data_IF_006006993354
#
_entry.id   IF_006006993354
#
_cell.length_a   1.000
_cell.length_b   1.000
_cell.length_c   1.000
_cell.angle_alpha   90.00
_cell.angle_beta   90.00
_cell.angle_gamma   90.00
#
_symmetry.space_group_name_H-M   'P 1'
#
loop_
_entity.id
_entity.type
_entity.pdbx_description
1 polymer ?
#
# COMPACT_ATOMS: atom_id res chain seq x y z
N UNK A 1 1.41 8.00 1.02
CA UNK A 1 0.10 7.27 0.21
C UNK A 1 0.33 8.18 -0.96
N UNK A 2 -0.02 7.96 -2.33
CA UNK A 2 0.09 8.65 -3.54
C UNK A 2 -1.84 8.62 -4.44
N UNK A 3 -2.10 9.57 -4.69
CA UNK A 3 -3.58 10.18 -5.27
C UNK A 3 -3.14 10.31 -6.81
N UNK A 4 -2.47 10.39 -7.16
CA UNK A 4 -2.17 10.96 -8.95
C UNK A 4 -3.39 9.82 -9.44
N UNK A 5 -2.83 8.94 -9.57
CA UNK A 5 -4.34 7.51 -10.31
C UNK A 5 -5.29 7.45 -10.30
N UNK A 6 -5.85 7.68 -8.69
CA UNK A 6 -7.18 7.34 -8.46
C UNK A 6 -7.72 8.79 -8.80
N UNK A 7 -7.03 10.33 -9.21
CA UNK A 7 -7.49 11.37 -9.33
C UNK A 7 -7.51 11.54 -10.79
N UNK A 8 -6.65 10.70 -11.50
CA UNK A 8 -6.85 10.65 -13.53
C UNK A 8 -8.06 9.62 -13.57
N UNK A 9 -8.30 8.85 -12.74
CA UNK A 9 -9.68 7.68 -12.95
C UNK A 9 -10.78 8.48 -12.90
N UNK A 10 -10.69 9.29 -11.73
CA UNK A 10 -12.32 9.73 -11.09
C UNK A 10 -12.20 11.28 -12.07
N UNK A 11 -13.78 11.29 -12.59
CA UNK A 11 -14.02 12.98 -12.97
C UNK A 11 -13.63 14.13 -12.01
N UNK A 12 -13.01 15.43 -12.47
CA UNK A 12 -12.64 15.86 -11.81
C UNK A 12 -13.77 16.54 -10.81
N UNK A 13 -14.53 16.65 -10.45
CA UNK A 13 -16.02 16.92 -9.25
C UNK A 13 -15.98 15.82 -8.56
N UNK A 14 -16.12 14.34 -8.78
CA UNK A 14 -16.06 13.48 -8.24
C UNK A 14 -14.83 13.21 -7.23
N UNK A 15 -13.18 12.89 -7.56
CA UNK A 15 -12.21 13.70 -7.20
C UNK A 15 -12.67 14.41 -5.83
N UNK A 16 -12.91 15.76 -6.05
CA UNK A 16 -12.79 17.23 -5.94
C UNK A 16 -14.02 16.87 -4.22
N UNK A 17 -15.26 15.91 -4.80
CA UNK A 17 -16.61 16.07 -3.37
C UNK A 17 -16.14 14.98 -2.27
N UNK A 18 -15.18 13.71 -3.42
CA UNK A 18 -14.75 12.86 -2.22
C UNK A 18 -13.51 13.22 -1.42
N UNK A 19 -12.92 14.30 -1.57
CA UNK A 19 -11.70 15.07 -0.81
C UNK A 19 -12.26 15.71 0.00
N UNK A 20 -13.41 16.79 -0.45
CA UNK A 20 -13.95 17.63 0.52
C UNK A 20 -14.88 17.41 1.50
N UNK A 21 -15.72 16.65 1.22
CA UNK A 21 -16.63 15.68 2.36
C UNK A 21 -15.84 14.62 3.08
N UNK A 22 -14.28 14.19 2.99
CA UNK A 22 -13.56 13.16 3.54
C UNK A 22 -14.04 12.09 3.56
N UNK A 23 -14.92 11.66 2.77
CA UNK A 23 -14.45 10.58 2.19
C UNK A 23 -13.17 10.24 1.64
N UNK A 24 -12.33 10.66 1.38
CA UNK A 24 -11.17 10.13 0.58
C UNK A 24 -9.77 11.18 1.70
N UNK A 25 -8.82 10.55 2.35
CA UNK A 25 -8.13 11.15 2.92
C UNK A 25 -7.04 10.90 2.61
N UNK A 26 -5.59 11.70 2.64
CA UNK A 26 -4.27 11.41 2.81
C UNK A 26 -3.26 11.13 3.86
N UNK A 27 -2.88 10.18 4.26
CA UNK A 27 -2.16 10.23 6.01
C UNK A 27 -0.95 9.79 5.83
N UNK A 28 -0.11 10.10 6.28
CA UNK A 28 1.45 9.78 6.72
C UNK A 28 1.48 9.06 7.70
N UNK A 29 1.85 7.78 8.02
CA UNK A 29 1.66 6.48 9.10
C UNK A 29 1.74 7.51 10.17
N UNK A 30 3.15 7.88 10.66
CA UNK A 30 3.23 8.85 11.70
C UNK A 30 2.21 9.65 12.59
N UNK A 31 1.61 9.89 11.47
CA UNK A 31 0.15 10.97 12.30
C UNK A 31 -0.99 10.06 12.25
N UNK A 32 -0.95 8.48 11.73
CA UNK A 32 -1.62 7.39 12.12
C UNK A 32 -2.16 7.14 13.97
N UNK A 33 -1.34 7.49 14.70
CA UNK A 33 -1.02 6.61 15.73
C UNK A 33 -2.02 7.40 16.60
N UNK A 34 -2.88 6.70 17.22
CA UNK A 34 -4.22 7.25 18.04
C UNK A 34 -5.27 7.03 17.52
N UNK A 35 -5.50 7.10 16.03
CA UNK A 35 -6.50 7.12 15.33
C UNK A 35 -7.07 5.56 15.21
N UNK A 36 -8.15 4.96 14.89
CA UNK A 36 -9.06 3.67 14.78
C UNK A 36 -9.98 4.42 13.49
N UNK A 37 -10.10 3.30 12.43
CA UNK A 37 -10.68 3.63 11.05
C UNK A 37 -11.54 2.48 11.39
N UNK A 38 -13.29 3.16 11.04
CA UNK A 38 -14.09 1.76 10.79
C UNK A 38 -14.95 2.26 9.77
N UNK A 39 -15.54 1.54 9.27
CA UNK A 39 -15.89 1.20 8.18
C UNK A 39 -15.47 1.80 7.01
N UNK A 40 -13.97 1.75 6.55
CA UNK A 40 -12.84 2.24 5.89
C UNK A 40 -12.06 1.52 5.11
N UNK A 41 -11.63 1.63 4.05
CA UNK A 41 -10.75 1.22 3.24
C UNK A 41 -9.58 1.71 3.52
N UNK A 42 -8.57 0.99 4.11
CA UNK A 42 -7.38 1.74 3.56
C UNK A 42 -6.42 1.03 2.95
N UNK A 43 -5.57 2.07 2.13
CA UNK A 43 -4.91 1.46 1.04
C UNK A 43 -3.58 2.07 1.08
N UNK A 44 -2.26 1.24 1.43
CA UNK A 44 -0.90 1.67 1.83
C UNK A 44 -0.11 0.93 0.29
N UNK A 45 0.45 2.10 -0.34
CA UNK A 45 0.84 2.00 -1.45
C UNK A 45 2.77 2.06 -1.03
N UNK A 46 3.29 1.53 -1.66
CA UNK A 46 4.90 1.41 -1.43
C UNK A 46 5.35 0.81 -0.52
N UNK A 47 4.63 0.05 -0.04
CA UNK A 47 4.46 -0.62 1.96
C UNK A 47 5.94 -1.60 1.50
N UNK A 48 6.82 -2.41 0.65
CA UNK A 48 8.09 -2.16 0.71
C UNK A 48 8.70 -1.20 1.24
N UNK A 49 9.09 -0.12 1.29
CA UNK A 49 9.70 0.68 1.97
C UNK A 49 9.16 0.90 3.85
N UNK A 50 8.10 0.01 3.69
CA UNK A 50 8.04 -0.13 5.52
C UNK A 50 8.69 -0.44 6.51
N UNK A 51 8.75 -0.17 7.99
CA UNK A 51 9.45 -1.25 8.92
C UNK A 51 8.13 -1.82 9.41
N UNK A 52 9.12 -2.95 10.05
CA UNK A 52 7.84 -3.23 11.24
C UNK A 52 6.62 -2.49 11.88
N UNK A 53 7.45 -1.88 12.57
CA UNK A 53 6.75 -0.90 13.21
C UNK A 53 5.35 -0.03 12.78
N UNK A 54 5.89 0.20 11.42
CA UNK A 54 5.51 0.89 10.75
C UNK A 54 4.09 0.18 9.90
N UNK A 55 4.26 -0.98 9.71
CA UNK A 55 3.53 -1.99 9.27
C UNK A 55 2.50 -2.39 10.45
N UNK A 56 2.89 -2.54 11.54
CA UNK A 56 1.93 -3.02 12.52
C UNK A 56 1.45 -1.56 13.43
N UNK A 57 1.94 -0.16 12.94
CA UNK A 57 0.91 0.32 13.52
C UNK A 57 -0.22 0.92 12.57
N UNK A 58 0.31 0.84 11.29
CA UNK A 58 -0.81 1.05 10.23
C UNK A 58 -1.83 0.19 10.38
N UNK A 59 -1.74 -1.73 10.61
CA UNK A 59 -2.71 -2.62 11.01
C UNK A 59 -3.34 -1.97 11.91
N UNK A 60 -2.83 -1.94 12.55
CA UNK A 60 -3.60 -1.88 14.13
C UNK A 60 -4.47 -1.32 14.19
N UNK A 61 -4.24 0.09 13.42
CA UNK A 61 -5.57 1.32 13.23
C UNK A 61 -7.18 1.00 12.74
N UNK A 62 -6.72 -0.08 12.01
CA UNK A 62 -8.31 -0.93 11.58
C UNK A 62 -8.93 -0.99 12.42
N UNK A 63 -10.82 -0.26 12.28
CA UNK A 63 -11.60 -1.22 13.17
C UNK A 63 -12.61 -1.72 12.61
N UNK A 64 -13.63 -1.48 13.20
CA UNK A 64 -14.74 -2.07 11.84
C UNK A 64 -15.03 -2.23 11.00
N UNK A 65 -15.69 -3.35 10.32
CA UNK A 65 -16.23 -2.79 9.13
C UNK A 65 -15.64 -2.60 7.89
N UNK A 66 -13.83 -2.72 7.99
CA UNK A 66 -12.87 -2.04 7.29
C UNK A 66 -11.71 -3.18 6.64
N UNK A 67 -11.22 -2.64 5.81
CA UNK A 67 -10.44 -3.31 4.79
C UNK A 67 -9.18 -2.95 4.84
N UNK A 68 -7.97 -3.18 4.52
CA UNK A 68 -6.62 -3.04 4.43
C UNK A 68 -5.89 -3.13 3.33
N UNK A 69 -5.19 -2.87 2.39
CA UNK A 69 -4.73 -3.60 1.24
C UNK A 69 -2.91 -3.25 1.55
N UNK A 70 -2.30 -3.46 0.85
CA UNK A 70 -0.74 -3.49 1.06
C UNK A 70 -0.57 -3.62 -0.23
N UNK A 71 -0.16 -2.44 -1.15
CA UNK A 71 0.23 -2.70 -2.08
C UNK A 71 1.96 -2.36 -2.04
N UNK A 72 2.96 -3.33 -2.81
CA UNK A 72 4.19 -3.05 -2.78
C UNK A 72 4.89 -4.04 -3.74
N UNK A 73 6.45 -3.42 -3.89
CA UNK A 73 7.00 -4.25 -4.75
C UNK A 73 8.77 -4.33 -4.22
N UNK A 74 9.05 -5.74 -3.57
CA UNK A 74 9.95 -5.96 -2.68
C UNK A 74 11.44 -5.79 -3.27
N UNK A 75 10.95 -5.99 -5.14
CA UNK A 75 12.24 -6.17 -5.74
C UNK A 75 12.71 -4.45 -5.90
N UNK A 76 11.86 -3.34 -5.85
CA UNK A 76 12.47 -2.18 -6.01
C UNK A 76 12.92 -1.68 -4.08
N UNK A 77 12.69 -2.34 -3.24
CA UNK A 77 12.93 -1.69 -2.16
C UNK A 77 14.76 -1.32 -1.88
N UNK A 78 14.78 -0.27 -1.16
CA UNK A 78 16.20 -0.10 -0.85
C UNK A 78 16.87 0.01 0.03
N UNK A 79 15.78 -0.58 1.19
CA UNK A 79 16.24 -1.16 2.58
C UNK A 79 16.69 -2.64 2.53
N UNK A 80 16.01 -3.58 2.09
CA UNK A 80 16.59 -5.17 1.87
C UNK A 80 16.13 -5.89 0.91
N UNK A 81 16.48 -6.25 -0.25
CA UNK A 81 15.75 -7.30 -1.05
C UNK A 81 15.76 -8.73 -0.94
N UNK A 82 16.47 -8.91 0.55
CA UNK A 82 16.01 -10.42 0.60
C UNK A 82 14.99 -10.62 1.75
N UNK A 83 14.69 -12.02 2.40
CA UNK A 83 13.53 -12.42 3.10
C UNK A 83 13.40 -11.93 4.37
N UNK A 84 13.85 -10.72 4.91
CA UNK A 84 13.87 -9.31 5.76
C UNK A 84 13.46 -8.72 5.85
N UNK A 85 12.84 -8.31 4.05
CA UNK A 85 11.80 -7.36 4.18
C UNK A 85 10.62 -7.57 5.25
N UNK A 86 10.17 -6.09 5.32
CA UNK A 86 9.09 -6.44 6.49
C UNK A 86 7.85 -6.83 5.92
N UNK A 87 7.48 -6.77 4.23
CA UNK A 87 6.44 -6.80 3.80
C UNK A 87 6.34 -8.50 3.38
N UNK A 88 7.20 -8.75 2.94
CA UNK A 88 7.80 -10.46 2.70
C UNK A 88 7.40 -11.40 4.03
N UNK A 89 8.33 -10.38 5.58
CA UNK A 89 7.55 -11.32 6.37
C UNK A 89 5.96 -11.62 7.05
N UNK A 90 5.27 -10.41 6.80
CA UNK A 90 4.25 -10.39 6.70
C UNK A 90 3.68 -11.45 6.18
N UNK A 91 3.52 -11.31 4.74
CA UNK A 91 2.83 -12.38 3.92
C UNK A 91 3.26 -13.95 4.76
N UNK A 92 4.50 -14.32 4.71
CA UNK A 92 4.78 -15.19 5.43
C UNK A 92 3.99 -15.79 6.78
N UNK A 93 4.14 -14.60 7.79
CA UNK A 93 3.58 -15.26 9.14
C UNK A 93 2.06 -14.94 8.98
N UNK A 94 1.38 -14.60 7.91
CA UNK A 94 -0.24 -14.37 7.88
C UNK A 94 -0.52 -15.03 7.13
N UNK A 95 0.27 -15.76 6.45
CA UNK A 95 -0.15 -17.24 5.86
C UNK A 95 -0.95 -17.76 5.98
N UNK A 96 -2.31 -18.56 5.15
CA UNK A 96 -3.41 -18.87 5.81
C UNK A 96 -4.10 -18.92 7.06
N UNK A 97 -3.98 -17.60 7.34
CA UNK A 97 -5.11 -17.01 7.97
C UNK A 97 -6.14 -16.33 7.22
N UNK A 98 -7.19 -16.84 7.77
CA UNK A 98 -8.90 -16.47 6.66
C UNK A 98 -8.95 -15.35 6.86
N UNK A 99 -8.30 -14.38 7.07
CA UNK A 99 -9.13 -13.18 6.95
C UNK A 99 -7.64 -12.62 6.76
N UNK A 100 -6.94 -12.99 5.40
CA UNK A 100 -5.77 -12.33 4.85
C UNK A 100 -5.69 -13.26 3.52
N UNK A 101 -5.26 -12.35 2.08
CA UNK A 101 -4.85 -13.14 1.12
C UNK A 101 -3.62 -12.22 0.56
N UNK A 102 -2.60 -12.84 -0.37
CA UNK A 102 -1.87 -12.48 -0.73
C UNK A 102 -1.98 -12.80 -1.98
N UNK A 103 -2.09 -11.78 -3.46
CA UNK A 103 -1.36 -11.80 -4.57
C UNK A 103 -0.20 -11.51 -4.80
N UNK A 104 0.56 -12.45 -6.29
CA UNK A 104 1.89 -11.75 -6.37
C UNK A 104 1.61 -11.61 -7.97
N UNK A 105 2.31 -10.37 -8.66
CA UNK A 105 1.92 -9.98 -10.30
C UNK A 105 3.31 -10.37 -10.53
N UNK A 106 3.22 -11.32 -11.68
CA UNK A 106 4.67 -11.11 -11.80
C UNK A 106 4.82 -11.06 -13.57
N UNK A 107 3.67 -10.29 -14.05
CA UNK A 107 3.78 -9.49 -15.73
C UNK A 107 4.37 -8.79 -15.55
N UNK A 108 4.78 -8.07 -16.15
CA UNK A 108 5.40 -6.52 -16.35
C UNK A 108 4.41 -5.65 -17.49
N UNK A 109 3.44 -5.22 -17.43
CA UNK A 109 2.43 -4.35 -18.64
C UNK A 109 3.31 -3.12 -18.73
N UNK A 110 4.22 -2.09 -18.43
CA UNK A 110 4.99 -0.93 -18.49
C UNK A 110 5.51 -0.59 -20.04
N UNK A 111 5.59 0.16 -20.60
CA UNK A 111 6.01 0.57 -21.84
C UNK A 111 7.54 -0.05 -21.85
N UNK A 112 8.04 0.07 -23.22
CA UNK A 112 9.46 -1.10 -23.09
C UNK A 112 10.20 -0.12 -22.76
N UNK A 113 10.35 1.77 -22.89
CA UNK A 113 11.33 1.98 -22.82
C UNK A 113 11.32 2.26 -20.76
N UNK A 114 10.47 2.16 -20.49
CA UNK A 114 10.10 1.82 -18.81
C UNK A 114 10.82 0.72 -18.59
N UNK A 115 10.63 -0.43 -18.88
CA UNK A 115 11.27 -1.62 -18.88
C UNK A 115 12.85 -1.71 -19.16
N UNK A 116 13.34 -0.84 -20.01
CA UNK A 116 14.78 -0.62 -20.62
C UNK A 116 15.18 -0.07 -19.06
N UNK A 117 14.39 0.92 -18.42
CA UNK A 117 15.68 1.56 -17.25
C UNK A 117 15.32 0.91 -16.41
N UNK A 118 13.92 -0.39 -15.92
CA UNK A 118 13.73 -0.51 -15.02
C UNK A 118 14.93 -1.89 -14.80
N UNK A 119 15.67 -2.37 -15.71
CA UNK A 119 16.52 -3.03 -16.17
C UNK A 119 18.28 -2.50 -16.19
N UNK A 120 18.26 -1.13 -16.42
CA UNK A 120 19.47 -0.74 -16.02
C UNK A 120 20.63 -0.91 -14.70
N UNK A 121 21.32 -1.02 -14.47
CA UNK A 121 22.34 -1.17 -12.93
C UNK A 121 22.35 -2.47 -12.24
N UNK A 122 21.34 -3.60 -13.03
CA UNK A 122 21.86 -4.89 -12.40
C UNK A 122 22.75 -5.66 -12.67
#
# INVERSE_FOLDING_TARGET
>A
MFFAPLKQQLPYDGYQYLSDTKQLESQIPFYMKGTTYDDSILVVDEAEDLTESQIRLIGTRIGKNSKIFFSGDFNQSIKDKTTNNPLVKMCDELKGNPIFGCIYLDEDVRSETSKLFANLFK
#
